data_IF_279264154628
#
_entry.id   IF_279264154628
#
_cell.length_a   1.000
_cell.length_b   1.000
_cell.length_c   1.000
_cell.angle_alpha   90.00
_cell.angle_beta   90.00
_cell.angle_gamma   90.00
#
_symmetry.space_group_name_H-M   'P 1'
#
loop_
_entity.id
_entity.type
_entity.pdbx_description
1 polymer ?
#
# COMPACT_ATOMS: atom_id res chain seq x y z
N UNK A 1 -3.29 -3.87 -4.14
CA UNK A 1 -2.13 -3.24 -4.12
C UNK A 1 -1.19 -4.37 -4.77
N UNK A 2 0.23 -4.19 -5.10
CA UNK A 2 0.98 -4.48 -5.95
C UNK A 2 2.51 -4.28 -4.78
N UNK A 3 3.35 -5.54 -5.07
CA UNK A 3 4.73 -5.04 -4.90
C UNK A 3 5.72 -5.35 -6.01
N UNK A 4 6.24 -4.76 -5.76
CA UNK A 4 7.52 -4.05 -7.33
C UNK A 4 8.74 -5.75 -6.86
N UNK A 5 8.73 -6.38 -7.80
CA UNK A 5 9.68 -7.39 -7.81
C UNK A 5 11.00 -7.01 -8.54
N UNK A 6 10.94 -6.54 -9.35
CA UNK A 6 11.66 -5.67 -9.87
C UNK A 6 11.70 -4.54 -11.10
N UNK A 7 12.84 -3.38 -11.43
CA UNK A 7 12.68 -2.60 -11.79
C UNK A 7 12.33 -1.45 -10.16
N UNK A 8 11.84 -0.19 -10.91
CA UNK A 8 11.83 0.87 -9.99
C UNK A 8 10.58 1.73 -10.72
N UNK A 9 9.63 1.83 -9.84
CA UNK A 9 8.55 2.61 -10.47
C UNK A 9 7.89 3.79 -9.50
N UNK A 10 7.97 5.17 -10.32
CA UNK A 10 7.80 6.29 -9.70
C UNK A 10 6.37 6.83 -9.57
N UNK A 11 5.87 6.12 -8.11
CA UNK A 11 4.48 6.83 -7.64
C UNK A 11 4.49 8.09 -7.59
N UNK A 12 3.65 8.51 -7.75
CA UNK A 12 3.39 10.63 -7.84
C UNK A 12 2.31 10.14 -6.64
N UNK A 13 2.98 10.89 -5.49
CA UNK A 13 2.16 11.20 -4.14
C UNK A 13 1.64 12.57 -4.22
N UNK A 14 0.37 13.33 -4.07
CA UNK A 14 0.53 14.36 -4.24
C UNK A 14 1.91 15.73 -4.93
N UNK A 15 2.35 15.57 -6.00
CA UNK A 15 3.22 15.92 -6.94
C UNK A 15 4.76 15.56 -6.23
N UNK A 16 4.83 14.56 -5.75
CA UNK A 16 6.37 13.86 -5.18
C UNK A 16 6.33 12.93 -5.57
N UNK A 17 7.41 12.56 -6.75
CA UNK A 17 7.95 11.17 -7.24
C UNK A 17 8.40 10.34 -6.21
N UNK A 18 8.00 9.21 -5.65
CA UNK A 18 8.50 8.24 -4.48
C UNK A 18 8.98 7.07 -5.73
N UNK A 19 9.91 6.45 -5.07
CA UNK A 19 10.92 5.68 -6.06
C UNK A 19 10.12 4.22 -5.39
N UNK A 20 9.30 3.76 -6.03
CA UNK A 20 9.02 2.38 -5.82
C UNK A 20 9.70 0.95 -6.06
N UNK A 21 10.47 0.07 -5.41
CA UNK A 21 11.23 -0.71 -5.79
C UNK A 21 10.83 -2.21 -4.74
N UNK A 22 11.75 -3.37 -4.79
CA UNK A 22 11.45 -4.31 -4.06
C UNK A 22 11.56 -4.23 -2.64
N UNK A 23 12.12 -3.27 -2.38
CA UNK A 23 12.87 -2.94 -0.83
C UNK A 23 11.54 -1.87 -0.36
N UNK A 24 10.84 -0.93 -1.33
CA UNK A 24 9.99 -0.08 -1.20
C UNK A 24 8.60 -1.58 -0.66
N UNK A 25 7.77 -0.75 0.56
CA UNK A 25 5.88 -1.39 0.60
C UNK A 25 5.88 -1.71 -0.52
N UNK A 26 4.57 -2.53 -0.33
CA UNK A 26 3.71 -2.72 -1.39
C UNK A 26 2.97 -1.62 -1.25
N UNK A 27 2.33 -1.25 -2.46
CA UNK A 27 1.46 0.41 -2.94
C UNK A 27 0.15 0.21 -3.51
N UNK A 28 -1.01 0.48 -3.67
CA UNK A 28 -1.96 0.97 -4.15
C UNK A 28 -1.93 1.81 -5.98
N UNK A 29 -1.88 1.14 -6.79
CA UNK A 29 -2.65 2.13 -7.73
C UNK A 29 -4.11 1.70 -8.89
N UNK A 30 -4.18 2.27 -9.76
CA UNK A 30 -5.30 1.97 -10.26
C UNK A 30 -5.65 0.87 -10.99
N UNK A 31 -6.14 -0.23 -10.88
CA UNK A 31 -6.32 -1.69 -11.09
C UNK A 31 -5.67 -1.77 -12.61
N UNK A 32 -5.88 -0.46 -13.14
CA UNK A 32 -5.15 -0.81 -14.63
C UNK A 32 -3.87 -0.88 -14.55
N UNK A 33 -3.64 -0.37 -14.07
CA UNK A 33 -1.65 0.07 -13.64
C UNK A 33 -1.58 -1.08 -13.10
N UNK A 34 -2.04 -1.65 -12.07
CA UNK A 34 -1.74 -2.66 -11.34
C UNK A 34 -1.52 -3.69 -12.03
N UNK A 35 -2.28 -4.29 -13.04
CA UNK A 35 -2.76 -5.42 -14.13
C UNK A 35 -1.20 -5.40 -15.17
N UNK A 36 -1.58 -3.78 -15.82
CA UNK A 36 -0.37 -4.06 -16.19
C UNK A 36 1.29 -4.12 -15.79
N UNK A 37 1.44 -3.56 -14.66
CA UNK A 37 2.93 -3.91 -13.60
C UNK A 37 3.02 -5.36 -13.57
N UNK A 38 1.95 -6.49 -13.19
CA UNK A 38 2.18 -7.36 -12.83
C UNK A 38 2.17 -8.54 -14.08
N UNK A 39 1.47 -8.32 -15.55
CA UNK A 39 1.45 -8.35 -16.33
C UNK A 39 2.75 -8.74 -17.29
N UNK A 40 3.61 -7.21 -16.91
CA UNK A 40 4.64 -7.18 -17.11
C UNK A 40 5.87 -7.87 -16.64
N UNK A 41 5.51 -8.29 -15.60
CA UNK A 41 6.31 -9.35 -14.75
C UNK A 41 6.88 -8.48 -13.75
N UNK A 42 6.55 -6.98 -13.58
CA UNK A 42 7.64 -5.87 -12.65
C UNK A 42 7.18 -5.90 -11.60
N UNK A 43 6.14 -6.65 -11.22
CA UNK A 43 5.17 -6.29 -9.77
C UNK A 43 4.45 -7.76 -9.54
N UNK A 44 4.35 -7.57 -8.41
CA UNK A 44 3.05 -8.72 -7.90
C UNK A 44 2.16 -8.58 -7.32
N UNK A 45 1.06 -9.20 -6.96
CA UNK A 45 -0.56 -8.86 -6.37
C UNK A 45 0.07 -9.12 -5.18
N UNK A 46 0.08 -8.18 -4.08
CA UNK A 46 0.56 -8.94 -2.54
C UNK A 46 -0.76 -8.63 -1.62
N UNK A 47 -1.11 -9.41 -0.80
CA UNK A 47 -2.06 -9.45 -0.11
C UNK A 47 -1.59 -8.74 1.23
N UNK A 48 -2.38 -7.80 2.27
CA UNK A 48 -1.55 -7.00 3.13
C UNK A 48 -1.78 -8.38 4.23
N UNK A 49 -0.55 -9.05 4.31
CA UNK A 49 -0.53 -9.55 5.61
C UNK A 49 0.13 -8.74 6.73
N UNK A 50 -0.41 -9.26 7.97
CA UNK A 50 0.13 -8.35 8.83
C UNK A 50 1.12 -8.03 9.66
N UNK A 51 1.99 -9.36 8.94
CA UNK A 51 3.38 -9.07 9.00
C UNK A 51 4.17 -8.20 8.47
N UNK A 52 3.56 -7.57 7.23
CA UNK A 52 4.03 -6.71 6.31
C UNK A 52 3.69 -5.64 7.09
N UNK A 53 2.87 -4.84 7.26
CA UNK A 53 2.35 -3.81 7.96
C UNK A 53 3.09 -3.78 9.05
N UNK A 54 2.84 -4.64 10.01
CA UNK A 54 4.10 -4.54 11.39
C UNK A 54 5.67 -4.77 10.98
N UNK A 55 5.97 -4.68 9.63
CA UNK A 55 7.54 -4.65 9.75
C UNK A 55 7.60 -2.71 9.11
N UNK A 56 6.39 -1.96 9.19
CA UNK A 56 6.31 -0.77 8.34
C UNK A 56 6.32 0.72 9.79
N UNK A 57 6.97 1.56 9.61
CA UNK A 57 7.37 2.66 11.06
C UNK A 57 5.25 3.37 10.55
N UNK A 58 5.23 4.02 11.56
CA UNK A 58 3.92 4.11 11.92
C UNK A 58 3.90 5.34 11.40
N UNK A 59 4.30 6.45 10.94
CA UNK A 59 4.66 7.32 9.92
C UNK A 59 3.76 6.94 8.55
N UNK A 60 4.13 5.89 8.01
CA UNK A 60 4.13 5.26 6.75
C UNK A 60 2.88 4.66 7.28
N UNK A 61 2.44 4.22 8.10
CA UNK A 61 1.25 3.29 8.20
C UNK A 61 -0.12 4.13 8.33
N UNK A 62 0.13 5.71 9.29
CA UNK A 62 -1.01 6.86 8.90
C UNK A 62 -0.60 7.10 7.54
N UNK A 63 0.16 7.24 6.38
CA UNK A 63 -0.28 7.58 5.43
C UNK A 63 -1.00 6.35 4.94
N UNK A 64 -0.36 5.30 4.89
CA UNK A 64 -1.66 4.55 4.12
C UNK A 64 -3.26 4.11 4.14
N UNK A 65 -2.94 4.63 5.81
CA UNK A 65 -4.20 5.18 6.43
C UNK A 65 -4.87 6.11 5.75
N UNK A 66 -4.44 7.19 5.56
CA UNK A 66 -4.92 8.31 4.79
C UNK A 66 -5.45 8.35 3.51
N UNK A 67 -4.51 6.85 2.61
CA UNK A 67 -4.52 7.37 1.48
C UNK A 67 -6.22 6.55 1.43
N UNK A 68 -6.12 5.83 2.20
CA UNK A 68 -7.46 4.81 2.26
C UNK A 68 -8.21 5.32 2.78
N UNK A 69 -8.43 6.77 3.22
CA UNK A 69 -9.47 7.76 3.84
C UNK A 69 -9.20 7.85 5.58
N UNK A 70 -8.81 6.48 6.00
CA UNK A 70 -8.56 6.45 7.59
C UNK A 70 -8.12 7.08 8.11
N UNK A 71 -8.60 8.44 9.44
CA UNK A 71 -7.70 9.04 10.20
C UNK A 71 -7.36 8.39 11.26
N UNK A 72 -6.03 8.19 10.83
CA UNK A 72 -5.32 6.73 12.19
C UNK A 72 -4.39 7.90 12.81
N UNK A 73 -4.47 9.39 12.97
CA UNK A 73 -4.23 10.28 13.69
C UNK A 73 -4.43 10.08 14.85
N UNK A 74 -5.47 9.88 15.67
CA UNK A 74 -6.09 9.68 17.07
C UNK A 74 -5.80 8.08 17.58
N UNK A 75 -5.06 6.89 16.64
CA UNK A 75 -5.01 5.69 17.04
C UNK A 75 -3.40 5.76 17.45
N UNK A 76 -3.45 5.87 18.42
CA UNK A 76 -2.04 4.72 18.91
C UNK A 76 -1.62 3.76 19.22
N UNK A 77 -2.19 2.70 18.69
CA UNK A 77 -2.02 1.50 18.43
C UNK A 77 -1.52 1.05 16.90
N UNK A 78 -0.27 0.99 16.94
CA UNK A 78 0.05 0.11 15.39
C UNK A 78 -0.72 -0.82 14.92
N UNK A 79 -1.31 -1.48 15.83
CA UNK A 79 -2.12 -3.29 15.41
C UNK A 79 -3.13 -2.23 14.91
N UNK A 80 -3.83 -1.43 15.51
CA UNK A 80 -5.06 -0.98 14.95
C UNK A 80 -4.69 -0.01 13.39
N UNK A 81 -3.99 0.74 13.37
CA UNK A 81 -3.74 1.24 12.26
C UNK A 81 -3.67 0.28 10.78
N UNK A 82 -3.13 -0.91 11.64
CA UNK A 82 -2.91 -1.87 10.46
C UNK A 82 -4.28 -2.62 10.10
N UNK A 83 -5.45 -3.11 11.02
CA UNK A 83 -6.38 -3.96 10.91
C UNK A 83 -6.89 -2.47 10.22
N UNK A 84 -7.52 -1.56 10.29
CA UNK A 84 -8.19 -0.52 9.58
C UNK A 84 -7.43 -0.56 8.29
N UNK A 85 -6.32 -0.65 8.06
CA UNK A 85 -5.88 -0.37 6.28
C UNK A 85 -5.97 -1.86 6.22
N UNK A 86 -6.18 -2.87 6.82
CA UNK A 86 -6.17 -4.06 6.05
C UNK A 86 -7.97 -4.24 5.81
N UNK A 87 -9.06 -3.50 6.24
CA UNK A 87 -10.21 -4.08 6.35
C UNK A 87 -10.69 -3.08 5.15
N UNK A 88 -10.09 -1.66 4.78
CA UNK A 88 -10.18 -0.72 3.75
C UNK A 88 -9.79 -1.00 2.68
N UNK A 89 -8.91 -2.09 2.64
CA UNK A 89 -8.18 -3.00 1.31
C UNK A 89 -9.11 -3.69 0.96
N UNK A 90 -10.28 -4.45 2.00
CA UNK A 90 -10.55 -5.67 1.38
C UNK A 90 -12.63 -4.94 1.09
N UNK A 91 -12.44 -3.33 1.73
CA UNK A 91 -13.71 -3.11 1.26
C UNK A 91 -14.08 -1.96 -0.27
N UNK A 92 -13.06 -2.45 -1.24
CA UNK A 92 -13.14 -2.22 -2.38
C UNK A 92 -13.76 -3.36 -3.22
N UNK A 93 -13.69 -4.18 -2.94
CA UNK A 93 -14.72 -6.08 -3.44
C UNK A 93 -16.02 -6.51 -3.02
N UNK A 94 -16.87 -5.19 -3.37
CA UNK A 94 -18.62 -5.33 -2.51
C UNK A 94 -19.64 -3.98 -3.28
N UNK A 95 -19.36 -4.12 -4.20
CA UNK A 95 -20.95 -3.99 -5.11
C UNK A 95 -21.22 -4.07 -6.39
#
# INVERSE_FOLDING_TARGET
MIKMVTGTYGLEINGTIEAMNKNSPPFSLSPARESELVAAGVAEYTDISDETLSGMKMEQLRRIAAEKGIDAGKIRSKKEIIALIKEAGKNSEGE
#
